data_IF_150379454567
#
_entry.id   IF_150379454567
#
_cell.length_a   1.000
_cell.length_b   1.000
_cell.length_c   1.000
_cell.angle_alpha   90.00
_cell.angle_beta   90.00
_cell.angle_gamma   90.00
#
_symmetry.space_group_name_H-M   'P 1'
#
loop_
_entity.id
_entity.type
_entity.pdbx_description
1 polymer ?
#
# COMPACT_ATOMS: atom_id res chain seq x y z
N UNK A 1 -43.22 -6.70 -3.44
CA UNK A 1 -42.51 -5.66 -3.53
C UNK A 1 -41.82 -5.93 -1.76
N UNK A 2 -41.09 -6.92 -1.40
CA UNK A 2 -40.17 -7.32 -0.32
C UNK A 2 -38.85 -6.16 -0.38
N UNK A 3 -38.73 -5.56 1.09
CA UNK A 3 -37.58 -4.84 1.27
C UNK A 3 -36.80 -5.43 1.68
N UNK A 4 -35.28 -5.94 0.82
CA UNK A 4 -33.83 -6.59 1.59
C UNK A 4 -33.96 -5.80 2.60
N UNK A 5 -33.45 -6.80 4.05
CA UNK A 5 -32.39 -6.05 5.21
C UNK A 5 -31.31 -6.08 5.03
N UNK A 6 -30.88 -4.93 5.51
CA UNK A 6 -29.53 -4.60 5.20
C UNK A 6 -28.36 -5.22 6.56
N UNK A 7 -27.61 -6.23 5.65
CA UNK A 7 -26.36 -6.67 6.57
C UNK A 7 -25.85 -5.80 7.38
N UNK A 8 -25.42 -6.67 8.56
CA UNK A 8 -24.62 -5.73 9.55
C UNK A 8 -23.14 -5.46 8.70
N UNK A 9 -22.73 -4.38 8.56
CA UNK A 9 -21.74 -4.14 8.07
C UNK A 9 -20.55 -4.30 9.37
N UNK A 10 -19.44 -5.32 8.62
CA UNK A 10 -18.02 -5.71 9.27
C UNK A 10 -17.50 -4.46 8.83
N UNK A 11 -16.65 -4.35 9.83
CA UNK A 11 -15.27 -3.20 10.04
C UNK A 11 -14.36 -3.91 8.39
N UNK A 12 -13.51 -2.96 7.78
CA UNK A 12 -13.42 -3.27 6.77
C UNK A 12 -11.73 -3.55 7.70
N UNK A 13 -11.35 -4.78 8.06
CA UNK A 13 -9.99 -5.20 8.34
C UNK A 13 -9.08 -5.72 7.09
N UNK A 14 -9.21 -4.41 6.19
CA UNK A 14 -8.44 -5.05 4.75
C UNK A 14 -6.90 -4.39 4.94
N UNK A 15 -5.98 -5.07 5.93
CA UNK A 15 -4.62 -4.64 6.20
C UNK A 15 -4.00 -5.80 5.86
N UNK A 16 -2.82 -5.36 6.01
CA UNK A 16 -1.88 -6.71 5.58
C UNK A 16 -1.05 -7.09 6.95
N UNK A 17 -1.61 -7.98 7.23
CA UNK A 17 -0.79 -9.21 8.38
C UNK A 17 0.10 -8.54 8.98
N UNK A 18 0.87 -8.28 10.18
CA UNK A 18 1.78 -8.26 10.52
C UNK A 18 3.05 -9.63 10.78
N UNK A 19 3.99 -9.52 10.25
CA UNK A 19 5.01 -10.37 9.92
C UNK A 19 4.39 -10.96 8.39
N UNK A 20 3.68 -10.33 7.90
CA UNK A 20 3.47 -11.32 6.61
C UNK A 20 4.59 -10.53 5.65
N UNK A 21 4.95 -11.55 4.69
CA UNK A 21 6.18 -10.96 3.83
C UNK A 21 5.71 -10.42 2.59
N UNK A 22 5.84 -9.25 1.98
CA UNK A 22 5.50 -9.04 0.45
C UNK A 22 5.94 -9.37 -0.52
N UNK A 23 5.43 -9.88 -1.72
CA UNK A 23 5.49 -10.70 -2.91
C UNK A 23 7.39 -10.07 -3.43
N UNK A 24 8.10 -10.81 -3.70
CA UNK A 24 8.84 -9.75 -4.56
C UNK A 24 8.60 -9.55 -6.28
N UNK A 25 8.62 -8.21 -5.93
CA UNK A 25 8.04 -7.33 -7.32
C UNK A 25 9.03 -6.63 -8.12
N UNK A 26 9.50 -6.66 -9.21
CA UNK A 26 9.81 -5.75 -9.91
C UNK A 26 9.48 -4.83 -10.78
N UNK A 27 9.63 -3.35 -10.28
CA UNK A 27 9.07 -2.56 -10.81
C UNK A 27 10.04 -1.43 -11.43
N UNK A 28 9.43 -0.67 -12.28
CA UNK A 28 10.29 0.77 -13.48
C UNK A 28 10.09 2.17 -11.96
N UNK A 29 11.39 2.19 -11.97
CA UNK A 29 11.36 3.93 -11.18
C UNK A 29 10.94 4.68 -11.92
N UNK A 30 10.69 6.04 -11.50
CA UNK A 30 10.41 7.31 -12.28
C UNK A 30 11.48 7.62 -13.14
N UNK A 31 12.67 6.67 -13.23
CA UNK A 31 14.14 7.55 -13.98
C UNK A 31 13.46 6.48 -15.28
N UNK A 32 12.94 5.60 -14.80
CA UNK A 32 12.37 4.09 -16.06
C UNK A 32 13.27 3.27 -15.94
N UNK A 33 14.45 3.27 -14.82
CA UNK A 33 15.22 2.12 -14.51
C UNK A 33 14.41 0.60 -13.66
N UNK A 34 14.75 -0.45 -13.73
CA UNK A 34 14.06 -1.38 -13.09
C UNK A 34 14.91 -1.74 -11.81
N UNK A 35 13.75 -1.83 -10.98
CA UNK A 35 14.29 -2.18 -9.39
C UNK A 35 13.19 -3.38 -8.71
N UNK A 36 13.91 -4.44 -8.12
CA UNK A 36 13.44 -5.43 -7.66
C UNK A 36 13.82 -4.80 -5.74
N UNK A 37 12.21 -4.99 -5.15
CA UNK A 37 11.75 -4.49 -3.72
C UNK A 37 12.12 -5.88 -3.35
N UNK A 38 12.35 -7.36 -3.75
CA UNK A 38 12.66 -8.48 -2.89
C UNK A 38 14.35 -8.14 -2.37
N UNK A 39 14.99 -7.19 -3.03
CA UNK A 39 16.53 -7.15 -2.71
C UNK A 39 16.54 -6.01 -1.52
N UNK A 40 15.55 -5.18 -1.17
CA UNK A 40 15.36 -3.93 -0.33
C UNK A 40 14.67 -4.07 0.81
N UNK A 41 13.92 -5.53 0.95
CA UNK A 41 13.28 -6.32 2.19
C UNK A 41 14.08 -6.99 3.04
N UNK A 42 14.05 -6.75 4.44
CA UNK A 42 14.50 -7.36 5.58
C UNK A 42 16.11 -7.20 5.37
N UNK A 43 16.54 -6.28 4.75
CA UNK A 43 18.20 -5.78 5.41
C UNK A 43 18.54 -4.71 5.66
N UNK A 44 17.18 -3.85 6.27
CA UNK A 44 16.79 -2.90 6.89
C UNK A 44 15.51 -2.30 6.98
N UNK A 45 14.76 -1.74 8.04
CA UNK A 45 13.81 -1.41 7.96
C UNK A 45 13.28 -0.07 6.95
N UNK A 46 11.95 -0.38 6.31
CA UNK A 46 12.28 0.23 5.04
C UNK A 46 10.27 0.77 5.16
N UNK A 47 10.23 1.90 5.07
CA UNK A 47 8.76 2.47 4.44
C UNK A 47 8.26 2.48 3.57
N UNK A 48 7.15 1.86 3.04
CA UNK A 48 6.60 1.61 1.90
C UNK A 48 4.92 2.99 1.78
N UNK A 49 5.36 3.43 1.04
CA UNK A 49 4.55 4.95 0.79
C UNK A 49 4.16 4.95 -0.32
N UNK A 50 2.37 4.18 -1.01
CA UNK A 50 1.55 4.17 -1.95
C UNK A 50 1.07 6.19 -1.69
N UNK A 51 1.68 6.46 -3.09
CA UNK A 51 0.97 8.31 -3.04
C UNK A 51 0.94 8.84 -4.88
N UNK A 52 0.43 9.61 -5.00
CA UNK A 52 0.08 10.09 -6.03
C UNK A 52 0.12 11.65 -6.28
N UNK A 53 0.66 12.27 -7.51
CA UNK A 53 0.51 13.80 -7.34
C UNK A 53 -0.61 14.69 -7.29
N UNK A 54 -1.42 13.84 -7.31
CA UNK A 54 -2.93 14.49 -6.92
C UNK A 54 -3.88 14.08 -5.87
N UNK A 55 -2.65 13.32 -4.91
CA UNK A 55 -3.38 13.18 -3.38
C UNK A 55 -2.89 14.37 -2.65
N UNK A 56 -3.77 14.88 -2.22
CA UNK A 56 -3.95 16.10 -1.55
C UNK A 56 -3.24 15.80 0.01
N UNK A 57 -3.75 14.36 0.44
CA UNK A 57 -3.30 14.20 1.96
C UNK A 57 -1.86 13.54 2.15
N UNK A 58 -1.32 12.64 0.66
CA UNK A 58 0.15 12.83 0.52
C UNK A 58 0.91 13.72 0.89
N UNK A 59 0.52 14.86 -0.18
CA UNK A 59 1.46 16.02 -0.12
C UNK A 59 1.59 16.45 1.25
N UNK A 60 0.35 16.53 1.98
CA UNK A 60 0.50 16.91 3.43
C UNK A 60 1.38 16.05 4.39
N UNK A 61 1.56 14.99 3.80
CA UNK A 61 2.44 13.93 4.74
C UNK A 61 3.92 13.82 4.50
N UNK A 62 3.85 14.31 3.56
CA UNK A 62 5.39 14.52 2.84
C UNK A 62 6.44 14.88 4.08
N UNK A 63 7.46 14.01 3.94
CA UNK A 63 9.01 14.65 5.19
C UNK A 63 8.93 16.30 4.53
N UNK A 64 9.53 16.98 5.79
CA UNK A 64 9.99 18.10 5.19
C UNK A 64 11.39 18.36 5.46
#
# INVERSE_FOLDING_TARGET
MALATPGRAAAQEDGIALGAVPEAVVLETLDGEPVDLGEVFGTRPVLVQFWATWCAICQALHPR
#
